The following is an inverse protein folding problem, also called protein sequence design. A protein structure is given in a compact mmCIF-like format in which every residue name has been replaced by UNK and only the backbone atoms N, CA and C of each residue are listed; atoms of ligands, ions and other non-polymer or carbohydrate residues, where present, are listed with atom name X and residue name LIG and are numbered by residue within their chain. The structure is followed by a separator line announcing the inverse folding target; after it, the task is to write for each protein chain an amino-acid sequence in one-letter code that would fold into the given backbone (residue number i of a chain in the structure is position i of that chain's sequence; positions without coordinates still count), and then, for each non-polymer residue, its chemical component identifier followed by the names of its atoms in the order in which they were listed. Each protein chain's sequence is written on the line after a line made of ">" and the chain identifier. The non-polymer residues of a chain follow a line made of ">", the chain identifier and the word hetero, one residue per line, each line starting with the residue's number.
data_IF_719526580853
#
_entry.id   IF_719526580853
#
_cell.length_a   1.000
_cell.length_b   1.000
_cell.length_c   1.000
_cell.angle_alpha   90.00
_cell.angle_beta   90.00
_cell.angle_gamma   90.00
#
_symmetry.space_group_name_H-M   'P 1'
#
loop_
_entity.id
_entity.type
_entity.pdbx_description
1 polymer ?
#
# COMPACT_ATOMS: atom_id res chain seq x y z
N UNK A 1 -7.40 -25.61 13.40
CA UNK A 1 -7.05 -25.72 15.02
C UNK A 1 -8.28 -26.17 15.65
N UNK A 2 -8.11 -27.05 16.56
CA UNK A 2 -9.13 -27.55 17.58
C UNK A 2 -8.86 -26.25 18.73
N UNK A 3 -9.90 -25.39 19.22
CA UNK A 3 -9.84 -24.51 20.36
C UNK A 3 -11.50 -24.87 21.14
N UNK A 4 -11.47 -24.75 22.34
CA UNK A 4 -12.51 -24.62 23.04
C UNK A 4 -13.75 -23.61 22.79
N UNK A 5 -14.88 -24.31 22.35
CA UNK A 5 -15.96 -23.10 21.69
C UNK A 5 -16.34 -22.14 23.01
N UNK A 6 -16.50 -22.32 23.56
CA UNK A 6 -17.08 -22.25 25.11
C UNK A 6 -16.17 -20.87 25.64
N UNK A 7 -15.08 -21.56 25.96
CA UNK A 7 -13.86 -20.80 25.81
C UNK A 7 -13.47 -19.32 24.95
N UNK A 8 -13.53 -19.56 24.03
CA UNK A 8 -13.09 -18.22 22.96
C UNK A 8 -14.38 -17.59 23.45
N UNK A 9 -15.54 -17.91 23.51
CA UNK A 9 -16.79 -17.12 23.57
C UNK A 9 -16.93 -16.58 24.84
N UNK A 10 -16.30 -16.68 26.09
CA UNK A 10 -15.82 -16.25 27.38
C UNK A 10 -14.93 -15.20 27.33
N UNK A 11 -13.72 -14.82 26.09
CA UNK A 11 -13.01 -14.44 26.13
C UNK A 11 -13.56 -13.26 25.00
N UNK A 12 -14.13 -13.38 23.80
CA UNK A 12 -14.41 -12.62 22.73
C UNK A 12 -15.57 -12.35 22.14
N UNK A 13 -16.45 -12.68 23.04
CA UNK A 13 -17.88 -12.49 23.18
C UNK A 13 -18.49 -10.74 22.44
N UNK A 14 -18.94 -10.79 21.50
CA UNK A 14 -19.49 -10.12 20.78
C UNK A 14 -21.18 -10.35 20.77
N UNK A 15 -21.93 -9.41 21.37
CA UNK A 15 -23.54 -9.46 20.82
C UNK A 15 -23.79 -8.76 19.94
N UNK A 16 -24.79 -9.62 19.32
CA UNK A 16 -25.17 -9.27 17.54
C UNK A 16 -26.27 -9.37 16.99
N UNK A 17 -26.81 -9.10 15.78
CA UNK A 17 -27.66 -10.20 15.47
C UNK A 17 -27.54 -10.69 13.93
N UNK A 18 -28.19 -11.89 13.70
CA UNK A 18 -27.94 -12.22 12.20
C UNK A 18 -29.22 -12.09 11.72
N UNK A 19 -28.80 -11.36 10.45
CA UNK A 19 -30.36 -11.33 9.38
C UNK A 19 -29.91 -12.63 8.67
N UNK A 20 -31.41 -13.32 8.76
CA UNK A 20 -31.59 -14.23 8.36
C UNK A 20 -32.27 -14.04 6.27
N UNK A 21 -31.94 -14.45 5.67
CA UNK A 21 -32.29 -14.68 4.18
C UNK A 21 -33.83 -13.86 3.94
N UNK A 22 -34.29 -14.37 4.74
CA UNK A 22 -35.99 -13.68 4.34
C UNK A 22 -35.81 -12.43 5.51
N UNK A 23 -34.86 -11.65 5.92
CA UNK A 23 -34.92 -10.21 6.43
C UNK A 23 -34.83 -10.27 8.14
N UNK A 24 -34.89 -11.39 8.43
CA UNK A 24 -35.58 -11.27 10.43
C UNK A 24 -34.40 -11.32 10.82
N UNK A 25 -34.06 -10.28 11.96
CA UNK A 25 -33.18 -10.16 13.12
C UNK A 25 -33.17 -11.12 13.94
N UNK A 26 -32.20 -12.00 14.10
CA UNK A 26 -32.39 -13.02 15.09
C UNK A 26 -30.81 -12.60 16.58
N UNK A 27 -31.23 -12.57 17.83
CA UNK A 27 -29.64 -12.58 18.47
C UNK A 27 -28.89 -13.79 18.35
N UNK A 28 -27.73 -13.23 17.80
CA UNK A 28 -26.51 -13.61 17.79
C UNK A 28 -24.91 -13.67 18.65
N UNK A 29 -23.90 -14.32 18.86
CA UNK A 29 -22.45 -14.40 19.85
C UNK A 29 -22.17 -14.34 18.65
N UNK A 30 -20.93 -14.12 18.45
CA UNK A 30 -19.61 -14.11 17.84
C UNK A 30 -18.34 -13.68 18.39
N UNK A 31 -17.32 -14.58 17.60
CA UNK A 31 -15.95 -14.03 18.60
C UNK A 31 -15.31 -14.27 17.39
N UNK A 32 -14.50 -13.52 17.11
CA UNK A 32 -13.32 -13.41 15.95
C UNK A 32 -12.23 -14.06 16.52
N UNK A 33 -11.43 -14.69 15.59
CA UNK A 33 -10.36 -15.89 15.87
C UNK A 33 -9.03 -14.86 15.63
N UNK A 34 -8.59 -14.76 16.53
CA UNK A 34 -7.32 -14.32 16.72
C UNK A 34 -6.14 -14.72 17.51
N UNK A 35 -4.98 -14.48 16.97
CA UNK A 35 -3.64 -15.17 18.23
C UNK A 35 -4.12 -14.36 19.38
N UNK A 36 -4.65 -13.87 19.87
CA UNK A 36 -5.28 -13.21 21.35
C UNK A 36 -6.28 -13.90 21.62
N UNK A 37 -7.22 -13.71 21.27
CA UNK A 37 -8.27 -14.73 21.86
C UNK A 37 -8.25 -16.13 21.90
N UNK A 38 -7.34 -17.03 20.91
CA UNK A 38 -6.73 -18.31 21.11
C UNK A 38 -6.18 -18.71 22.07
N UNK A 39 -5.08 -17.58 22.48
CA UNK A 39 -3.99 -17.64 23.45
C UNK A 39 -5.07 -17.68 24.69
N UNK A 40 -5.82 -16.58 25.26
CA UNK A 40 -6.73 -16.42 26.33
C UNK A 40 -7.84 -17.74 26.36
N UNK A 41 -7.96 -18.02 25.52
CA UNK A 41 -8.80 -19.19 25.33
C UNK A 41 -8.05 -20.43 26.08
N UNK A 42 -7.21 -20.75 25.12
CA UNK A 42 -5.79 -21.74 25.85
C UNK A 42 -5.58 -21.62 27.77
N UNK A 43 -5.10 -20.58 28.06
CA UNK A 43 -4.87 -19.93 29.20
C UNK A 43 -6.08 -20.45 30.21
N UNK A 44 -7.45 -20.14 30.02
CA UNK A 44 -8.88 -20.00 30.16
C UNK A 44 -8.69 -21.71 30.58
N UNK A 45 -8.52 -22.35 29.72
CA UNK A 45 -8.60 -24.01 29.54
C UNK A 45 -7.84 -24.94 30.55
N UNK A 46 -6.68 -23.99 30.67
CA UNK A 46 -5.69 -24.48 31.72
C UNK A 46 -6.10 -24.51 33.03
N UNK A 47 -6.74 -23.14 33.53
CA UNK A 47 -7.10 -22.76 34.80
C UNK A 47 -8.73 -23.61 35.23
N UNK A 48 -9.44 -23.94 34.42
CA UNK A 48 -10.44 -24.85 34.15
C UNK A 48 -11.34 -25.62 33.31
N UNK A 49 -10.74 -27.05 34.32
CA UNK A 49 -10.52 -28.53 33.43
C UNK A 49 -12.06 -28.40 32.37
N UNK A 50 -13.22 -27.67 33.04
CA UNK A 50 -14.87 -28.34 32.24
C UNK A 50 -14.16 -27.56 30.98
N UNK A 51 -13.38 -26.59 30.47
CA UNK A 51 -12.85 -25.67 29.26
C UNK A 51 -12.01 -26.33 28.53
N UNK A 52 -11.34 -27.69 29.23
CA UNK A 52 -10.14 -28.44 28.34
C UNK A 52 -10.55 -29.38 27.66
N UNK A 53 -12.15 -30.03 27.41
CA UNK A 53 -12.06 -30.42 26.08
C UNK A 53 -12.45 -30.44 24.94
N UNK A 54 -11.70 -30.77 24.18
CA UNK A 54 -12.14 -29.92 22.50
C UNK A 54 -12.56 -31.26 21.71
N UNK A 55 -13.60 -32.23 22.16
CA UNK A 55 -14.28 -32.93 21.77
C UNK A 55 -15.23 -32.41 20.65
N UNK A 56 -15.98 -31.11 21.12
CA UNK A 56 -17.45 -30.71 20.51
C UNK A 56 -16.95 -29.86 20.04
N UNK A 57 -15.37 -28.74 20.13
CA UNK A 57 -15.37 -27.93 19.45
C UNK A 57 -15.10 -27.81 17.72
N UNK A 58 -15.49 -26.86 17.34
CA UNK A 58 -15.43 -27.19 15.95
C UNK A 58 -14.00 -26.88 15.41
N UNK A 59 -13.52 -26.94 14.15
CA UNK A 59 -11.86 -26.76 13.66
C UNK A 59 -11.94 -25.26 13.24
N UNK A 60 -11.89 -24.60 14.18
CA UNK A 60 -11.34 -23.22 13.85
C UNK A 60 -10.05 -23.00 12.60
N UNK A 61 -9.91 -21.56 12.19
CA UNK A 61 -8.81 -20.97 11.64
C UNK A 61 -8.68 -19.63 12.30
N UNK A 62 -7.22 -18.52 12.20
CA UNK A 62 -7.16 -17.59 12.47
C UNK A 62 -8.33 -16.67 11.05
N UNK A 63 -8.86 -15.27 11.63
CA UNK A 63 -9.57 -14.48 10.67
C UNK A 63 -10.88 -15.22 10.53
N UNK A 64 -11.10 -16.30 11.23
CA UNK A 64 -12.60 -16.17 11.40
C UNK A 64 -13.13 -16.05 12.22
N UNK A 65 -14.71 -16.89 12.04
CA UNK A 65 -15.65 -16.40 13.23
C UNK A 65 -16.16 -17.20 13.36
N UNK A 66 -16.25 -17.81 15.15
CA UNK A 66 -17.05 -18.24 15.81
C UNK A 66 -18.40 -17.97 16.54
N UNK A 67 -19.59 -18.18 16.22
CA UNK A 67 -20.27 -17.63 16.00
C UNK A 67 -22.22 -18.38 16.66
N UNK A 68 -22.76 -18.19 17.53
CA UNK A 68 -23.92 -19.01 18.07
C UNK A 68 -24.83 -18.05 17.31
N UNK A 69 -25.97 -18.46 16.97
CA UNK A 69 -27.04 -18.10 15.89
C UNK A 69 -28.42 -18.70 16.70
N UNK A 70 -29.20 -17.77 17.24
CA UNK A 70 -30.23 -18.41 17.63
C UNK A 70 -31.18 -18.79 16.44
N UNK A 71 -32.13 -19.99 16.49
CA UNK A 71 -32.90 -20.15 15.13
C UNK A 71 -34.32 -19.68 15.55
N UNK A 72 -35.31 -19.91 15.39
CA UNK A 72 -36.52 -19.19 15.17
C UNK A 72 -37.15 -20.21 16.73
N UNK A 73 -37.13 -21.29 17.33
CA UNK A 73 -37.53 -21.67 18.20
C UNK A 73 -36.46 -20.94 19.89
N UNK A 74 -35.66 -20.17 19.66
CA UNK A 74 -34.56 -19.91 20.28
C UNK A 74 -33.12 -20.51 20.50
N UNK A 75 -33.39 -21.65 20.12
CA UNK A 75 -32.05 -22.83 20.13
C UNK A 75 -30.78 -21.58 19.34
N UNK A 76 -29.52 -21.72 20.33
CA UNK A 76 -28.52 -21.21 19.66
C UNK A 76 -27.87 -22.62 19.10
N UNK A 77 -27.67 -22.53 17.52
CA UNK A 77 -26.53 -23.52 16.97
C UNK A 77 -24.96 -22.73 16.75
N UNK A 78 -23.99 -23.57 17.17
CA UNK A 78 -22.58 -23.08 16.81
C UNK A 78 -22.21 -23.51 15.45
N UNK A 79 -21.76 -22.63 15.06
CA UNK A 79 -21.20 -21.94 13.50
C UNK A 79 -19.70 -22.06 13.74
N UNK A 80 -18.79 -22.44 12.55
CA UNK A 80 -17.95 -21.67 12.17
C UNK A 80 -17.48 -20.78 10.84
N UNK A 81 -17.30 -19.50 10.72
CA UNK A 81 -17.27 -19.04 9.54
C UNK A 81 -15.81 -18.65 9.03
N UNK A 82 -15.20 -19.45 7.86
CA UNK A 82 -14.13 -19.30 7.31
C UNK A 82 -13.77 -17.80 7.20
N UNK A 83 -12.36 -17.31 7.26
CA UNK A 83 -11.91 -15.72 6.99
C UNK A 83 -12.26 -15.41 5.85
N UNK A 84 -12.65 -13.99 6.02
CA UNK A 84 -13.76 -12.99 4.79
C UNK A 84 -14.70 -13.56 4.49
N UNK A 85 -15.20 -14.69 5.18
CA UNK A 85 -17.35 -14.98 4.69
C UNK A 85 -17.84 -13.97 5.40
N UNK A 86 -18.94 -13.11 4.57
CA UNK A 86 -19.80 -13.00 5.68
C UNK A 86 -20.92 -13.58 5.81
N UNK A 87 -21.44 -13.28 7.27
CA UNK A 87 -22.37 -14.39 8.08
C UNK A 87 -23.19 -13.43 8.34
N UNK A 88 -24.14 -12.23 7.87
CA UNK A 88 -24.58 -11.68 8.15
C UNK A 88 -25.14 -10.87 9.32
N UNK A 89 -23.76 -10.87 10.02
CA UNK A 89 -23.62 -10.50 11.40
C UNK A 89 -23.78 -9.05 11.68
N UNK A 90 -24.37 -8.27 11.93
CA UNK A 90 -24.36 -6.82 12.41
C UNK A 90 -24.28 -6.70 14.08
N UNK A 91 -23.80 -5.06 14.16
CA UNK A 91 -24.09 -5.39 16.09
C UNK A 91 -25.34 -4.43 16.17
N UNK A 92 -25.63 -3.81 16.98
CA UNK A 92 -26.53 -3.32 17.56
C UNK A 92 -27.48 -2.85 16.98
N UNK A 93 -26.30 -1.28 16.41
CA UNK A 93 -26.29 -0.04 15.69
C UNK A 93 -26.63 -0.41 14.23
N UNK A 94 -26.64 -1.91 13.86
CA UNK A 94 -26.74 -2.54 12.43
C UNK A 94 -25.89 -2.15 11.52
N UNK A 95 -24.58 -1.95 12.33
CA UNK A 95 -23.18 -2.02 11.58
C UNK A 95 -22.69 -3.35 11.15
N UNK A 96 -22.63 -3.73 9.95
CA UNK A 96 -22.05 -5.15 9.27
C UNK A 96 -20.44 -4.94 9.71
N UNK A 97 -19.89 -5.96 10.39
CA UNK A 97 -18.41 -5.95 10.47
C UNK A 97 -17.91 -7.53 9.86
N UNK A 98 -18.45 -8.03 9.30
CA UNK A 98 -17.91 -9.08 8.68
C UNK A 98 -17.34 -9.18 7.18
N UNK A 99 -16.58 -10.08 6.43
CA UNK A 99 -16.60 -10.18 5.15
C UNK A 99 -16.09 -8.95 4.80
N UNK A 100 -16.64 -8.31 3.31
CA UNK A 100 -16.20 -7.28 2.71
C UNK A 100 -16.81 -6.01 3.07
N UNK A 101 -17.27 -6.15 4.58
CA UNK A 101 -17.53 -4.90 5.35
C UNK A 101 -16.13 -4.96 6.46
N UNK A 102 -15.80 -5.44 7.00
CA UNK A 102 -14.50 -5.29 8.15
C UNK A 102 -13.74 -3.98 8.03
N UNK A 103 -13.22 -3.43 6.65
CA UNK A 103 -12.64 -2.44 6.67
C UNK A 103 -13.57 -1.02 6.81
N UNK A 104 -15.00 -1.03 5.95
CA UNK A 104 -16.02 0.21 6.39
C UNK A 104 -16.21 0.15 8.02
N UNK A 105 -16.11 -1.00 8.68
CA UNK A 105 -16.54 -0.98 10.29
C UNK A 105 -15.31 -0.84 11.18
N UNK A 106 -14.40 -1.15 10.63
CA UNK A 106 -13.11 -0.27 11.53
C UNK A 106 -13.10 1.24 11.16
N UNK A 107 -13.34 1.45 9.66
CA UNK A 107 -13.15 2.75 10.02
C UNK A 107 -14.66 3.73 10.70
N UNK A 108 -16.04 3.15 10.88
CA UNK A 108 -17.47 3.75 11.57
C UNK A 108 -16.95 3.44 13.04
N UNK A 109 -16.72 2.35 13.43
CA UNK A 109 -16.53 2.15 14.78
C UNK A 109 -15.18 2.98 15.39
N UNK A 110 -14.21 3.13 14.50
CA UNK A 110 -12.83 4.03 15.46
C UNK A 110 -13.47 5.59 14.86
N UNK A 111 -14.13 6.03 14.29
CA UNK A 111 -14.54 7.72 14.12
C UNK A 111 -16.12 7.58 15.15
N UNK A 112 -16.58 7.04 15.77
CA UNK A 112 -17.82 6.85 16.75
C UNK A 112 -17.04 6.25 17.39
N UNK A 113 -16.45 6.45 18.89
CA UNK A 113 -16.17 5.66 19.75
C UNK A 113 -16.94 5.97 20.67
N UNK A 114 -17.28 4.83 21.40
CA UNK A 114 -19.12 4.46 22.06
C UNK A 114 -18.51 3.82 23.11
N UNK A 115 -19.18 3.79 24.47
CA UNK A 115 -18.90 3.06 25.87
C UNK A 115 -19.42 1.61 25.60
N UNK A 116 -20.28 1.17 24.33
CA UNK A 116 -20.93 -0.36 24.21
C UNK A 116 -19.32 -1.35 24.04
N UNK A 117 -19.65 -2.15 25.05
CA UNK A 117 -18.49 -3.35 24.95
C UNK A 117 -18.62 -3.84 23.69
N UNK A 118 -19.68 -4.45 23.01
CA UNK A 118 -19.57 -4.95 21.85
C UNK A 118 -18.78 -4.42 20.53
N UNK A 119 -19.36 -3.09 20.80
CA UNK A 119 -18.24 -2.43 19.62
C UNK A 119 -16.72 -2.00 20.11
N UNK A 120 -16.52 -2.09 20.93
CA UNK A 120 -15.43 -1.89 21.42
C UNK A 120 -14.59 -3.74 21.08
N UNK A 121 -15.02 -4.89 21.43
CA UNK A 121 -14.50 -5.79 21.21
C UNK A 121 -14.60 -6.22 19.14
N UNK A 122 -15.32 -5.61 18.79
CA UNK A 122 -15.70 -5.66 17.32
C UNK A 122 -14.14 -5.03 16.56
N UNK A 123 -14.24 -3.65 17.00
CA UNK A 123 -12.97 -2.58 16.37
C UNK A 123 -11.91 -3.02 16.80
N UNK A 124 -11.16 -3.67 18.28
CA UNK A 124 -10.27 -4.55 18.77
C UNK A 124 -9.93 -6.29 17.84
N UNK A 125 -10.74 -6.64 17.61
CA UNK A 125 -10.86 -8.05 16.97
C UNK A 125 -10.62 -7.45 15.53
N UNK A 126 -11.25 -6.79 14.50
CA UNK A 126 -10.92 -6.48 13.12
C UNK A 126 -9.51 -5.71 12.98
N UNK A 127 -9.30 -5.09 14.16
CA UNK A 127 -7.71 -4.78 14.00
C UNK A 127 -6.82 -5.90 14.43
N UNK A 128 -7.19 -6.92 15.27
CA UNK A 128 -6.16 -7.95 15.59
C UNK A 128 -5.91 -9.19 14.18
N UNK A 129 -7.78 -8.68 13.44
CA UNK A 129 -7.57 -9.58 12.28
C UNK A 129 -6.50 -9.48 11.15
N UNK A 130 -6.27 -7.77 10.84
CA UNK A 130 -6.31 -6.73 9.80
C UNK A 130 -4.33 -7.11 10.05
N UNK A 131 -3.86 -6.80 11.29
CA UNK A 131 -2.41 -6.75 11.95
C UNK A 131 -2.01 -8.22 11.81
N UNK A 132 -2.41 -8.97 12.00
CA UNK A 132 -2.06 -10.58 11.79
C UNK A 132 -2.00 -10.90 10.11
N UNK A 133 -3.11 -10.30 9.55
CA UNK A 133 -3.30 -10.92 7.92
C UNK A 133 -1.91 -10.06 7.06
N UNK A 134 -1.61 -8.73 7.59
CA UNK A 134 -0.91 -8.09 7.10
C UNK A 134 0.84 -8.43 7.44
N UNK A 135 0.66 -8.95 8.43
CA UNK A 135 2.01 -9.10 8.89
C UNK A 135 2.15 -10.63 7.85
N UNK A 136 1.70 -11.55 7.89
CA UNK A 136 1.39 -13.38 7.48
C UNK A 136 0.94 -13.39 6.06
N UNK A 137 0.57 -12.52 5.05
CA UNK A 137 -0.26 -12.32 3.85
C UNK A 137 0.05 -13.69 3.36
N UNK A 138 -1.06 -14.36 3.32
CA UNK A 138 -1.32 -15.94 2.28
C UNK A 138 -2.15 -16.27 1.59
N UNK A 139 -2.53 -15.97 0.42
CA UNK A 139 -3.96 -16.35 -0.15
C UNK A 139 -4.48 -17.53 -0.18
N UNK A 140 -3.65 -18.72 0.24
CA UNK A 140 -3.89 -20.37 0.66
C UNK A 140 -5.24 -20.23 1.85
N UNK A 141 -4.66 -19.44 3.15
CA UNK A 141 -5.13 -19.25 4.15
C UNK A 141 -6.32 -18.00 4.51
N UNK A 142 -6.24 -16.93 3.55
CA UNK A 142 -7.10 -15.64 3.83
C UNK A 142 -7.23 -15.16 1.90
N UNK A 143 -8.47 -14.76 2.25
CA UNK A 143 -9.07 -14.66 0.86
C UNK A 143 -8.43 -12.83 0.49
N UNK A 144 -7.97 -12.95 -0.98
CA UNK A 144 -7.44 -11.63 -1.32
C UNK A 144 -8.12 -10.30 -0.63
N UNK A 145 -9.68 -10.34 -0.90
CA UNK A 145 -10.29 -8.97 -0.37
C UNK A 145 -10.11 -9.15 1.29
N UNK A 146 -9.96 -9.77 2.12
CA UNK A 146 -9.52 -9.98 3.13
C UNK A 146 -8.04 -9.28 3.50
N UNK A 147 -7.01 -9.92 2.67
CA UNK A 147 -5.61 -9.07 2.58
C UNK A 147 -5.84 -7.63 2.19
N UNK A 148 -6.60 -7.54 1.20
CA UNK A 148 -6.74 -6.04 0.76
C UNK A 148 -7.13 -5.15 1.92
N UNK A 149 -8.29 -5.50 2.53
CA UNK A 149 -9.00 -4.49 3.42
C UNK A 149 -7.88 -4.69 4.88
N UNK A 150 -6.58 -5.59 5.31
CA UNK A 150 -5.99 -5.45 5.91
C UNK A 150 -4.74 -4.33 5.73
N UNK A 151 -4.05 -4.83 4.59
CA UNK A 151 -3.05 -3.65 3.78
C UNK A 151 -4.01 -1.75 3.72
N UNK A 152 -5.31 -1.98 3.25
CA UNK A 152 -6.02 -0.28 3.68
C UNK A 152 -6.03 0.03 4.81
N UNK A 153 -6.13 -0.94 5.69
CA UNK A 153 -6.36 -0.59 7.08
C UNK A 153 -5.03 0.02 7.78
N UNK A 154 -3.98 -0.66 7.10
CA UNK A 154 -2.38 -0.63 7.26
C UNK A 154 -1.92 0.84 6.90
N UNK A 155 -2.17 1.32 5.62
CA UNK A 155 -2.13 2.29 4.70
C UNK A 155 -2.98 3.53 5.73
N UNK A 156 -4.20 2.88 6.02
CA UNK A 156 -4.95 4.27 6.40
C UNK A 156 -4.39 5.16 7.82
N UNK A 157 -3.68 3.44 8.54
CA UNK A 157 -3.31 4.21 10.13
C UNK A 157 -2.21 4.92 9.82
N UNK A 158 -1.21 4.63 8.82
CA UNK A 158 0.21 5.01 8.14
C UNK A 158 -0.16 6.74 8.13
N UNK A 159 -0.90 6.65 7.27
CA UNK A 159 -0.85 8.05 6.46
C UNK A 159 -2.35 8.81 5.93
N UNK A 160 -3.38 8.43 6.92
CA UNK A 160 -4.64 8.69 6.91
C UNK A 160 -5.19 8.50 6.00
N UNK A 161 -6.60 8.46 6.05
CA UNK A 161 -7.45 7.78 4.81
C UNK A 161 -7.52 8.91 3.52
N UNK A 162 -6.84 7.95 2.57
CA UNK A 162 -6.88 8.15 0.88
C UNK A 162 -7.39 7.73 -0.08
N UNK A 163 -8.14 7.60 -1.34
CA UNK A 163 -8.54 7.17 -2.54
C UNK A 163 -7.49 6.48 -3.28
N UNK A 164 -7.90 4.87 -3.14
CA UNK A 164 -6.70 3.90 -3.92
C UNK A 164 -6.52 3.42 -4.91
N UNK A 165 -6.11 4.64 -5.92
CA UNK A 165 -6.47 4.27 -7.42
C UNK A 165 -5.89 2.94 -8.18
N UNK A 166 -5.88 1.98 -7.10
CA UNK A 166 -5.48 0.18 -7.84
C UNK A 166 -6.91 -0.64 -7.14
N UNK A 167 -7.04 -1.80 -7.47
CA UNK A 167 -8.07 -2.55 -7.37
C UNK A 167 -7.69 -3.68 -5.67
N UNK A 168 -8.24 -4.82 -5.73
CA UNK A 168 -7.96 -5.17 -4.41
C UNK A 168 -6.53 -6.40 -4.64
N UNK A 169 -6.54 -7.10 -5.62
CA UNK A 169 -5.53 -7.82 -5.90
C UNK A 169 -4.39 -6.93 -6.56
N UNK A 170 -4.52 -5.75 -7.02
CA UNK A 170 -3.64 -4.60 -7.70
C UNK A 170 -2.91 -4.21 -5.75
N UNK A 171 -3.48 -4.05 -4.92
CA UNK A 171 -2.84 -3.74 -4.04
C UNK A 171 -2.23 -5.32 -2.71
N UNK A 172 -2.89 -6.04 -3.47
CA UNK A 172 -2.14 -7.17 -2.75
C UNK A 172 -1.07 -7.16 -3.02
N UNK A 173 -0.69 -7.19 -4.68
CA UNK A 173 0.44 -7.79 -5.24
C UNK A 173 1.49 -6.39 -5.09
N UNK A 174 1.16 -5.13 -5.05
CA UNK A 174 1.93 -4.56 -4.88
C UNK A 174 2.74 -3.82 -3.15
N UNK A 175 1.39 -4.71 -2.21
CA UNK A 175 2.34 -4.49 -1.03
C UNK A 175 2.89 -5.97 -0.68
N UNK A 176 2.48 -7.09 -1.06
CA UNK A 176 3.72 -8.19 -1.03
C UNK A 176 4.87 -8.27 -1.67
N UNK A 177 5.44 -7.42 -2.91
CA UNK A 177 6.30 -6.95 -3.43
C UNK A 177 7.26 -5.90 -2.61
N UNK A 178 6.48 -4.99 -1.92
CA UNK A 178 7.71 -4.12 -1.41
C UNK A 178 7.90 -4.72 -0.16
N UNK A 179 6.62 -5.45 0.77
CA UNK A 179 7.62 -6.38 1.69
C UNK A 179 8.36 -7.16 1.09
N UNK A 180 8.66 -7.82 0.20
CA UNK A 180 9.66 -8.88 -0.29
C UNK A 180 10.67 -8.04 -0.32
N UNK A 181 10.68 -7.07 -1.25
CA UNK A 181 11.81 -6.09 -1.26
C UNK A 181 12.67 -5.25 0.07
N UNK A 182 11.57 -4.72 0.96
CA UNK A 182 11.85 -4.66 2.27
C UNK A 182 12.51 -5.26 2.86
N UNK A 183 12.14 -7.08 2.73
CA UNK A 183 12.74 -7.97 3.28
C UNK A 183 14.74 -7.99 2.92
N UNK A 184 14.35 -7.96 1.52
CA UNK A 184 15.63 -7.88 0.55
C UNK A 184 16.31 -7.08 1.46
N UNK A 185 16.16 -5.89 1.71
CA UNK A 185 16.92 -4.66 2.07
C UNK A 185 17.13 -4.70 3.25
N UNK A 186 16.73 -5.71 4.34
CA UNK A 186 17.11 -6.05 5.80
C UNK A 186 18.28 -7.19 5.38
N UNK A 187 18.02 -7.99 4.81
CA UNK A 187 19.14 -8.85 4.48
C UNK A 187 20.69 -8.62 3.60
N UNK A 188 20.27 -7.55 2.75
CA UNK A 188 21.16 -7.30 1.52
C UNK A 188 20.69 -6.00 1.50
N UNK A 189 21.12 -4.64 1.72
CA UNK A 189 20.90 -3.34 1.42
C UNK A 189 21.54 -3.09 0.40
N UNK A 190 22.72 -3.87 0.04
CA UNK A 190 22.74 -3.25 -1.90
C UNK A 190 22.50 -3.82 -3.05
N UNK A 191 21.43 -4.93 -2.85
CA UNK A 191 20.50 -5.74 -4.00
C UNK A 191 19.80 -4.56 -4.86
N UNK A 192 19.82 -4.75 -6.02
CA UNK A 192 18.99 -3.83 -7.00
C UNK A 192 17.53 -4.02 -6.66
N UNK A 193 17.28 -5.30 -6.20
CA UNK A 193 15.83 -5.69 -5.26
C UNK A 193 15.56 -5.22 -4.29
N UNK A 194 16.43 -4.61 -3.15
CA UNK A 194 16.04 -3.22 -2.09
C UNK A 194 15.16 -2.68 -2.28
N UNK A 195 14.24 -2.41 -1.40
CA UNK A 195 13.34 -1.22 -1.11
C UNK A 195 14.51 0.13 -0.40
N UNK A 196 14.40 1.01 -1.61
CA UNK A 196 15.42 2.20 -1.16
C UNK A 196 16.13 2.12 -2.25
N UNK A 197 16.59 1.25 -2.81
CA UNK A 197 17.59 1.01 -3.92
C UNK A 197 17.31 1.78 -4.62
N UNK A 198 18.14 2.72 -5.53
CA UNK A 198 17.79 2.89 -6.78
C UNK A 198 19.44 3.55 -7.46
N UNK A 199 19.00 3.28 -9.10
CA UNK A 199 20.47 3.52 -10.09
C UNK A 199 20.61 5.10 -9.76
N UNK A 200 21.80 5.73 -10.45
CA UNK A 200 22.21 7.38 -10.40
C UNK A 200 21.04 8.12 -11.66
N UNK A 201 21.02 9.33 -11.60
CA UNK A 201 19.85 9.77 -12.53
C UNK A 201 20.80 9.02 -14.17
N UNK A 202 22.10 9.99 -13.98
CA UNK A 202 22.48 9.91 -15.55
C UNK A 202 22.29 8.08 -15.79
N UNK A 203 22.40 7.34 -15.27
CA UNK A 203 22.46 5.61 -15.78
C UNK A 203 20.91 5.03 -16.34
N UNK A 204 19.84 6.17 -15.73
CA UNK A 204 18.55 6.02 -16.33
C UNK A 204 18.55 6.85 -17.45
N UNK A 205 18.51 7.69 -17.61
CA UNK A 205 18.68 8.31 -18.65
C UNK A 205 19.50 7.90 -19.67
N UNK A 206 20.94 7.38 -20.01
CA UNK A 206 21.28 6.80 -20.77
C UNK A 206 21.09 5.38 -20.80
N UNK A 207 20.11 4.48 -20.70
CA UNK A 207 19.86 3.44 -20.48
C UNK A 207 18.29 3.86 -21.23
N UNK A 208 17.62 5.22 -21.18
CA UNK A 208 16.33 5.27 -21.93
C UNK A 208 16.74 6.19 -23.11
N UNK A 209 18.24 6.24 -23.96
CA UNK A 209 18.64 6.64 -25.53
C UNK A 209 18.86 7.73 -24.95
N UNK A 210 19.19 9.23 -23.60
CA UNK A 210 19.08 10.31 -23.40
C UNK A 210 20.77 10.76 -23.10
N UNK A 211 21.55 11.41 -24.12
CA UNK A 211 22.81 11.81 -23.63
C UNK A 211 22.73 13.34 -22.98
N UNK A 212 22.07 12.48 -21.74
CA UNK A 212 21.98 13.93 -21.03
C UNK A 212 23.19 14.50 -19.96
N UNK A 213 24.89 13.64 -20.79
CA UNK A 213 25.84 14.22 -20.49
C UNK A 213 26.38 15.86 -20.81
N UNK A 214 25.51 16.64 -21.56
CA UNK A 214 25.51 18.06 -22.07
C UNK A 214 25.13 18.66 -20.84
N UNK A 215 26.26 19.78 -20.56
CA UNK A 215 26.29 20.87 -19.45
C UNK A 215 25.58 21.74 -19.71
N UNK A 216 25.15 22.02 -21.47
CA UNK A 216 24.00 22.92 -21.38
C UNK A 216 23.62 22.84 -23.07
N UNK A 217 22.47 23.05 -23.00
CA UNK A 217 21.55 23.16 -24.57
C UNK A 217 21.60 24.56 -25.43
N UNK A 218 22.08 24.37 -26.37
CA UNK A 218 22.11 25.64 -26.72
C UNK A 218 20.36 25.83 -27.34
N UNK A 219 20.21 27.10 -27.34
CA UNK A 219 18.67 27.29 -27.65
C UNK A 219 18.64 28.18 -29.33
N UNK A 220 17.49 27.62 -29.95
CA UNK A 220 17.69 28.86 -31.26
C UNK A 220 17.68 30.36 -30.40
N UNK A 221 18.61 31.14 -31.16
CA UNK A 221 18.98 32.15 -30.52
C UNK A 221 19.93 32.52 -29.79
N UNK A 222 20.84 31.47 -29.17
CA UNK A 222 22.07 31.70 -28.91
C UNK A 222 22.53 31.91 -27.31
N UNK A 223 21.24 31.59 -26.58
CA UNK A 223 21.02 31.38 -25.07
C UNK A 223 21.55 29.74 -24.69
N UNK A 224 22.06 30.09 -23.56
CA UNK A 224 22.27 28.64 -23.45
C UNK A 224 21.56 28.01 -21.90
N UNK A 225 20.83 26.78 -21.93
CA UNK A 225 20.31 27.06 -21.27
C UNK A 225 21.04 25.61 -20.50
N UNK A 226 21.28 26.56 -19.27
CA UNK A 226 22.65 24.99 -17.92
C UNK A 226 21.65 24.11 -17.05
N UNK A 227 22.29 23.13 -16.61
CA UNK A 227 21.35 22.07 -15.28
C UNK A 227 21.30 23.39 -14.52
N UNK A 228 21.95 24.19 -13.71
CA UNK A 228 21.87 25.19 -12.80
C UNK A 228 21.01 25.94 -12.89
N UNK A 229 20.47 26.42 -14.14
CA UNK A 229 19.51 27.54 -14.79
C UNK A 229 18.13 26.49 -14.06
N UNK A 230 18.14 25.14 -14.70
CA UNK A 230 16.94 23.92 -14.65
C UNK A 230 17.16 23.71 -12.84
N UNK A 231 18.34 23.89 -12.21
CA UNK A 231 17.67 24.00 -10.80
C UNK A 231 17.49 25.42 -9.96
N UNK A 232 17.67 26.36 -10.92
CA UNK A 232 16.94 27.60 -10.54
C UNK A 232 15.38 27.25 -10.50
N UNK A 233 15.02 27.13 -11.16
CA UNK A 233 13.98 27.37 -11.75
C UNK A 233 13.10 26.16 -10.31
N UNK A 234 13.84 24.92 -9.92
CA UNK A 234 13.01 24.43 -8.67
C UNK A 234 13.38 24.77 -7.56
N UNK A 235 14.41 26.01 -7.45
CA UNK A 235 14.36 26.62 -6.41
C UNK A 235 13.02 27.65 -6.06
N UNK A 236 12.24 28.39 -7.16
CA UNK A 236 11.01 29.21 -7.60
C UNK A 236 9.90 28.58 -5.96
N UNK A 237 9.82 29.42 -4.82
CA UNK A 237 8.65 28.80 -4.20
C UNK A 237 7.63 28.12 -4.71
N UNK A 238 6.37 28.30 -5.53
CA UNK A 238 5.59 27.66 -6.13
C UNK A 238 5.99 26.15 -6.46
N UNK A 239 7.25 26.45 -7.23
CA UNK A 239 7.41 24.44 -7.92
C UNK A 239 8.18 23.95 -6.58
N UNK A 240 9.20 24.92 -5.69
CA UNK A 240 9.73 23.72 -4.63
C UNK A 240 8.61 23.52 -3.73
N UNK A 241 7.76 24.26 -3.39
CA UNK A 241 6.98 24.07 -1.99
C UNK A 241 5.27 23.51 -2.43
N UNK A 242 4.95 23.91 -3.70
CA UNK A 242 3.70 23.30 -4.30
C UNK A 242 3.41 21.87 -5.19
N UNK A 243 4.78 21.98 -5.92
CA UNK A 243 4.95 20.41 -6.57
C UNK A 243 5.41 19.64 -6.08
N UNK A 244 7.30 20.19 -6.05
CA UNK A 244 8.30 18.53 -5.92
C UNK A 244 7.47 18.85 -3.83
N UNK A 245 7.31 19.77 -3.23
CA UNK A 245 6.80 19.36 -1.49
C UNK A 245 5.99 18.43 -1.72
N UNK A 246 4.93 18.36 -2.32
CA UNK A 246 3.49 17.65 -2.74
C UNK A 246 3.75 16.15 -3.32
N UNK A 247 5.08 16.13 -4.12
CA UNK A 247 5.54 14.91 -4.54
C UNK A 247 6.35 14.16 -4.09
N UNK A 248 7.64 14.82 -3.23
CA UNK A 248 8.78 13.90 -2.65
C UNK A 248 9.31 14.35 -0.93
N UNK A 249 9.52 13.40 -0.44
CA UNK A 249 10.82 13.88 0.65
C UNK A 249 11.41 14.33 0.55
N UNK A 250 12.65 14.05 -0.85
CA UNK A 250 13.33 14.58 -1.30
C UNK A 250 13.63 16.41 -0.74
N UNK A 251 14.38 16.79 -0.22
CA UNK A 251 14.80 17.99 -0.11
C UNK A 251 15.06 18.90 -1.71
N UNK A 252 14.52 19.96 -1.99
CA UNK A 252 14.63 20.14 -3.84
C UNK A 252 16.10 20.28 -4.14
N UNK A 253 16.64 20.15 -3.04
CA UNK A 253 18.42 20.47 -3.36
C UNK A 253 19.43 19.58 -3.71
N UNK A 254 18.63 18.09 -3.14
CA UNK A 254 18.88 16.65 -3.76
C UNK A 254 17.73 16.10 -5.26
N UNK A 255 16.99 17.15 -5.17
CA UNK A 255 16.70 16.88 -6.87
C UNK A 255 17.85 16.96 -7.58
N UNK A 256 17.72 15.27 -8.11
CA UNK A 256 18.85 15.81 -9.59
C UNK A 256 17.51 16.39 -11.03
N UNK A 257 18.11 17.07 -11.35
CA UNK A 257 17.67 18.08 -13.07
C UNK A 257 18.48 18.14 -14.10
N UNK A 258 17.97 17.76 -15.26
CA UNK A 258 18.66 17.61 -16.72
C UNK A 258 18.12 18.01 -17.42
N UNK A 259 18.75 19.24 -18.57
CA UNK A 259 17.96 19.91 -19.54
C UNK A 259 18.04 18.56 -20.78
N UNK A 260 16.99 18.48 -21.03
CA UNK A 260 16.51 17.35 -22.43
C UNK A 260 16.46 18.17 -24.03
N UNK A 261 17.07 17.45 -24.99
CA UNK A 261 16.65 17.56 -26.89
C UNK A 261 15.17 17.48 -26.22
N UNK A 262 14.24 18.14 -26.92
CA UNK A 262 12.70 17.41 -27.26
C UNK A 262 12.77 15.96 -28.00
N UNK A 263 14.18 15.40 -29.11
CA UNK A 263 14.24 14.52 -29.87
C UNK A 263 14.56 13.21 -28.35
N UNK A 264 15.08 13.62 -27.62
CA UNK A 264 15.73 12.91 -26.68
C UNK A 264 14.52 12.32 -25.53
N UNK A 265 13.32 13.73 -25.26
CA UNK A 265 12.43 13.01 -24.65
C UNK A 265 11.71 12.08 -25.42
N UNK A 266 11.16 12.37 -26.90
CA UNK A 266 10.90 11.24 -27.38
C UNK A 266 11.51 9.62 -27.64
N UNK A 267 12.59 10.11 -27.27
CA UNK A 267 13.99 8.63 -27.06
C UNK A 267 13.20 8.22 -25.68
N UNK A 268 13.02 8.77 -24.70
CA UNK A 268 12.99 7.95 -23.03
C UNK A 268 11.04 8.14 -22.88
N UNK A 269 10.65 9.16 -23.76
CA UNK A 269 9.13 8.22 -23.44
C UNK A 269 8.61 6.54 -24.48
N UNK A 270 9.65 6.70 -25.78
CA UNK A 270 9.41 5.46 -25.73
C UNK A 270 9.91 4.19 -25.07
N UNK A 271 11.10 4.40 -24.82
CA UNK A 271 11.77 3.44 -23.97
C UNK A 271 11.08 3.27 -22.66
N UNK A 272 10.94 4.06 -21.83
CA UNK A 272 9.85 3.77 -20.77
C UNK A 272 8.50 3.82 -20.92
N UNK A 273 7.98 3.40 -21.79
CA UNK A 273 6.33 3.73 -22.59
C UNK A 273 5.70 2.97 -21.19
N UNK A 274 6.27 1.54 -20.60
CA UNK A 274 5.60 0.40 -20.08
C UNK A 274 5.78 1.17 -18.68
N UNK A 275 6.19 2.18 -18.55
CA UNK A 275 6.92 2.60 -17.11
C UNK A 275 6.32 3.94 -17.16
N UNK A 276 5.74 4.69 -17.49
CA UNK A 276 4.75 5.85 -17.90
C UNK A 276 3.76 5.96 -16.88
N UNK A 277 4.35 6.59 -15.78
CA UNK A 277 3.19 6.31 -14.35
C UNK A 277 1.80 6.91 -15.16
N UNK A 278 0.50 6.46 -14.81
CA UNK A 278 -0.87 6.52 -14.95
C UNK A 278 -1.77 6.72 -13.69
N UNK A 279 -3.12 6.64 -14.70
CA UNK A 279 -4.37 6.84 -13.09
C UNK A 279 -4.22 8.16 -12.54
N UNK A 280 -5.46 8.01 -11.54
CA UNK A 280 -5.48 9.35 -10.72
C UNK A 280 -4.26 9.61 -9.85
N UNK A 281 -3.65 9.30 -9.47
CA UNK A 281 -2.01 9.73 -8.94
C UNK A 281 -1.60 10.61 -10.40
N UNK A 282 -1.06 10.16 -10.83
CA UNK A 282 -0.62 11.36 -12.11
C UNK A 282 -1.28 12.23 -12.38
N UNK A 283 -3.18 11.74 -12.73
CA UNK A 283 -4.04 12.86 -13.31
C UNK A 283 -3.78 14.40 -11.98
N UNK A 284 -3.43 13.88 -11.19
CA UNK A 284 -3.80 14.44 -9.87
C UNK A 284 -2.44 15.54 -10.02
N UNK A 285 -1.17 15.03 -10.09
CA UNK A 285 0.43 16.19 -10.24
C UNK A 285 0.00 16.78 -11.62
N UNK A 286 -0.17 16.20 -12.84
CA UNK A 286 -0.37 16.75 -13.87
C UNK A 286 -1.64 18.29 -13.88
N UNK A 287 -2.49 17.62 -13.12
CA UNK A 287 -3.46 18.89 -12.21
C UNK A 287 -2.86 20.89 -11.49
N UNK A 288 -1.94 19.66 -10.31
CA UNK A 288 -1.43 20.49 -10.03
C UNK A 288 -0.39 21.42 -10.35
N UNK A 289 0.40 21.10 -11.63
CA UNK A 289 1.40 21.44 -12.20
C UNK A 289 0.86 22.54 -13.17
N UNK A 290 -0.59 22.17 -13.96
CA UNK A 290 -1.77 23.34 -14.52
C UNK A 290 -2.01 24.54 -13.47
N UNK A 291 -2.17 23.90 -12.29
CA UNK A 291 -2.92 25.06 -11.40
C UNK A 291 -1.51 26.12 -11.36
N UNK A 292 -0.53 25.66 -10.72
CA UNK A 292 0.56 25.79 -10.62
C UNK A 292 1.32 27.47 -11.81
N UNK A 293 0.90 27.33 -12.55
CA UNK A 293 1.36 28.10 -14.10
C UNK A 293 0.05 28.44 -14.76
N UNK A 294 -1.17 28.67 -14.15
CA UNK A 294 -2.41 29.53 -14.87
C UNK A 294 -2.74 28.70 -16.11
N UNK A 295 -1.74 27.47 -16.45
CA UNK A 295 -2.43 26.94 -17.63
C UNK A 295 -3.76 26.27 -17.88
N UNK A 296 -4.21 25.95 -16.53
CA UNK A 296 -5.62 25.54 -16.24
C UNK A 296 -6.91 26.80 -16.48
N UNK A 297 -6.30 28.30 -16.80
CA UNK A 297 -7.29 29.35 -16.13
C UNK A 297 -7.23 29.97 -17.85
N UNK A 298 -8.11 29.43 -19.22
CA UNK A 298 -8.96 30.07 -20.08
C UNK A 298 -7.53 30.70 -20.62
N UNK A 299 -6.47 30.82 -20.53
CA UNK A 299 -5.53 31.85 -21.41
C UNK A 299 -5.05 30.13 -22.21
N UNK A 300 -5.39 30.10 -23.45
CA UNK A 300 -5.08 28.54 -24.21
C UNK A 300 -3.52 28.59 -24.90
N UNK A 301 -2.59 29.83 -24.18
CA UNK A 301 -1.27 30.11 -25.30
C UNK A 301 -0.14 29.43 -24.42
N UNK A 302 -0.57 29.50 -23.31
CA UNK A 302 0.51 28.81 -22.25
C UNK A 302 -0.23 27.15 -21.97
N UNK A 303 1.00 26.13 -21.95
CA UNK A 303 0.57 24.37 -21.72
C UNK A 303 1.87 23.83 -21.10
N UNK A 304 1.39 23.80 -20.21
CA UNK A 304 2.60 22.36 -19.33
C UNK A 304 2.30 21.54 -19.64
N UNK A 305 3.40 20.37 -19.74
CA UNK A 305 3.26 18.86 -19.97
C UNK A 305 4.00 18.66 -19.44
N UNK A 306 3.24 17.35 -18.45
CA UNK A 306 4.22 16.39 -17.82
C UNK A 306 3.96 14.97 -18.03
N UNK A 307 5.04 14.37 -17.97
CA UNK A 307 5.19 13.28 -18.06
C UNK A 307 6.21 12.26 -16.97
N UNK A 308 5.40 11.28 -16.18
CA UNK A 308 6.20 10.63 -15.19
C UNK A 308 6.11 9.34 -15.20
N UNK A 309 7.55 8.47 -14.89
CA UNK A 309 8.07 7.34 -14.94
C UNK A 309 8.37 6.95 -13.77
N UNK A 310 8.56 5.97 -13.72
CA UNK A 310 9.46 4.91 -12.49
C UNK A 310 10.49 4.05 -13.32
N UNK A 311 11.62 4.66 -12.85
CA UNK A 311 12.36 3.45 -13.74
C UNK A 311 13.68 2.79 -12.84
N UNK A 312 14.32 2.09 -12.60
CA UNK A 312 15.79 1.82 -11.68
C UNK A 312 15.26 2.43 -10.06
N UNK A 313 14.40 2.58 -9.71
CA UNK A 313 14.09 2.84 -8.03
C UNK A 313 13.47 4.37 -8.15
N UNK A 314 13.84 5.32 -8.95
CA UNK A 314 13.30 6.31 -9.27
C UNK A 314 12.42 6.82 -9.94
N UNK A 315 11.83 8.03 -9.33
CA UNK A 315 11.00 8.84 -9.68
C UNK A 315 11.35 9.79 -11.21
N UNK A 316 10.83 9.57 -11.94
CA UNK A 316 11.47 10.67 -13.50
C UNK A 316 9.99 11.44 -14.14
N UNK A 317 10.85 12.75 -13.75
CA UNK A 317 9.63 13.83 -14.05
C UNK A 317 10.14 14.37 -15.62
N UNK A 318 9.25 14.21 -16.49
CA UNK A 318 9.55 15.35 -17.77
C UNK A 318 8.53 16.56 -17.95
N UNK A 319 9.11 17.56 -17.91
CA UNK A 319 8.42 19.09 -17.52
C UNK A 319 8.65 19.43 -19.19
N UNK A 320 7.48 20.38 -20.07
CA UNK A 320 7.74 20.35 -20.93
C UNK A 320 6.87 21.57 -21.28
N UNK A 321 7.13 23.30 -21.17
CA UNK A 321 5.95 24.16 -21.67
C UNK A 321 5.85 24.09 -23.24
N UNK A 322 5.26 25.30 -23.61
CA UNK A 322 5.18 26.29 -25.26
C UNK A 322 6.67 26.67 -25.43
N UNK A 323 7.10 27.06 -24.32
CA UNK A 323 8.41 28.13 -24.59
C UNK A 323 9.14 27.08 -24.71
N UNK A 324 9.57 26.49 -24.11
CA UNK A 324 10.42 25.13 -24.03
C UNK A 324 10.54 24.51 -25.35
N UNK A 325 9.19 23.40 -25.80
CA UNK A 325 9.22 22.79 -26.79
C UNK A 325 9.42 24.00 -28.38
N UNK A 326 8.81 25.08 -28.23
CA UNK A 326 9.91 26.21 -29.36
C UNK A 326 11.16 26.54 -29.28
N UNK A 327 11.70 26.16 -28.36
CA UNK A 327 12.88 26.22 -27.67
C UNK A 327 13.68 24.69 -28.42
N UNK A 328 12.75 23.81 -28.31
CA UNK A 328 13.85 22.64 -28.47
C UNK A 328 13.76 21.64 -27.66
N UNK A 329 13.65 22.35 -26.20
CA UNK A 329 13.88 21.49 -24.83
C UNK A 329 13.21 21.43 -23.63
N UNK A 330 13.05 20.26 -23.21
CA UNK A 330 12.52 19.91 -21.57
C UNK A 330 13.19 20.00 -20.59
N UNK A 331 12.47 20.13 -19.52
CA UNK A 331 13.34 19.90 -18.03
C UNK A 331 12.82 18.24 -17.84
N UNK A 332 14.15 17.40 -17.10
CA UNK A 332 13.96 16.24 -16.63
C UNK A 332 13.98 16.15 -14.91
N UNK A 333 13.45 16.20 -14.51
CA UNK A 333 13.51 15.79 -12.88
C UNK A 333 13.66 14.54 -12.16
N UNK A 334 14.32 14.15 -11.22
CA UNK A 334 14.18 12.66 -10.60
C UNK A 334 14.70 12.40 -8.77
N UNK A 335 13.88 11.80 -8.24
CA UNK A 335 13.92 11.57 -7.24
C UNK A 335 13.83 9.90 -6.64
N UNK A 336 14.54 9.31 -5.76
CA UNK A 336 14.31 7.99 -5.66
C UNK A 336 12.69 8.01 -5.14
N UNK A 337 11.86 6.57 -5.94
CA UNK A 337 10.97 6.42 -5.71
C UNK A 337 10.56 5.96 -4.17
N UNK A 338 11.68 5.51 -3.23
CA UNK A 338 11.15 5.60 -1.48
C UNK A 338 10.62 6.67 -1.24
N UNK A 339 11.29 7.95 -1.65
CA UNK A 339 11.29 9.36 -1.12
C UNK A 339 10.10 9.85 -1.92
N UNK A 340 9.03 8.91 -2.21
CA UNK A 340 8.37 9.67 -2.78
C UNK A 340 6.99 9.96 -1.69
N UNK A 341 6.37 11.08 -1.28
CA UNK A 341 5.33 10.86 -0.39
C UNK A 341 3.97 10.27 -1.17
N UNK A 342 3.80 9.20 0.28
CA UNK A 342 2.79 8.36 0.24
C UNK A 342 1.19 8.93 -0.51
N UNK A 343 0.79 9.87 -0.07
CA UNK A 343 -0.09 10.59 -0.05
C UNK A 343 -0.77 11.84 -0.85
N UNK A 344 -0.88 12.28 -1.95
CA UNK A 344 -1.40 13.71 -2.10
C UNK A 344 -2.55 14.60 -1.76
N UNK A 345 -1.78 15.51 -1.11
CA UNK A 345 -3.37 16.14 -1.08
C UNK A 345 -3.76 16.97 -2.66
N UNK A 346 -5.03 16.58 -2.81
CA UNK A 346 -5.04 17.58 -3.59
C UNK A 346 -6.77 17.91 -3.09
N UNK A 347 -7.42 18.96 -4.18
CA UNK A 347 -8.62 19.44 -3.56
C UNK A 347 -9.97 18.67 -3.91
N UNK A 348 -9.75 17.72 -4.67
CA UNK A 348 -11.08 16.81 -4.44
C UNK A 348 -10.95 15.61 -3.37
N UNK A 349 -9.72 15.81 -2.36
CA UNK A 349 -9.69 14.50 -1.53
C UNK A 349 -8.33 14.26 -1.72
N UNK A 350 -7.68 13.54 -0.95
CA UNK A 350 -6.16 12.85 -1.01
C UNK A 350 -6.41 12.08 -1.89
N UNK A 351 -5.22 11.14 -2.16
CA UNK A 351 -4.72 10.12 -2.66
C UNK A 351 -3.74 9.36 -2.30
N UNK A 352 -3.56 8.26 -2.61
CA UNK A 352 -2.43 7.24 -2.61
C UNK A 352 -1.35 7.28 -3.89
N UNK A 353 -0.30 7.58 -3.07
CA UNK A 353 0.78 7.60 -4.34
C UNK A 353 1.37 5.96 -4.79
N UNK A 354 0.25 5.31 -5.72
CA UNK A 354 0.54 4.19 -6.19
C UNK A 354 -0.35 4.41 -7.77
N UNK A 355 0.68 3.93 -8.42
CA UNK A 355 0.47 4.08 -10.34
C UNK A 355 0.22 2.63 -10.82
N UNK A 356 -1.15 2.28 -11.06
CA UNK A 356 -1.63 0.78 -11.93
C UNK A 356 -0.02 -0.08 -12.34
N UNK A 357 0.92 1.38 -13.15
CA UNK A 357 2.12 0.48 -13.83
C UNK A 357 3.36 0.01 -12.72
N UNK A 358 3.02 0.70 -11.68
CA UNK A 358 3.62 0.32 -10.46
C UNK A 358 3.46 -1.59 -9.76
N UNK A 359 2.27 -1.90 -9.83
CA UNK A 359 1.57 -3.21 -9.83
C UNK A 359 2.31 -4.26 -10.33
N UNK A 360 3.21 -4.98 -9.53
CA UNK A 360 3.75 -5.68 -10.37
C UNK A 360 2.91 -6.95 -10.81
N UNK A 361 3.19 -7.83 -12.00
CA UNK A 361 2.74 -9.16 -12.58
C UNK A 361 3.65 -10.18 -11.61
N UNK A 362 2.34 -11.69 -11.73
CA UNK A 362 2.76 -12.48 -10.79
C UNK A 362 4.38 -13.22 -11.33
N UNK A 363 5.18 -13.15 -12.48
CA UNK A 363 6.42 -12.90 -12.96
C UNK A 363 7.36 -12.37 -11.75
N UNK A 364 7.22 -11.07 -11.77
CA UNK A 364 8.08 -10.31 -10.91
C UNK A 364 8.00 -10.60 -9.37
N UNK A 365 6.97 -11.13 -8.89
CA UNK A 365 6.82 -11.13 -7.45
C UNK A 365 7.32 -13.15 -7.37
N UNK A 366 7.12 -13.99 -8.07
CA UNK A 366 7.97 -15.23 -8.11
C UNK A 366 9.56 -15.02 -8.27
N UNK A 367 9.84 -13.91 -9.22
CA UNK A 367 11.61 -13.56 -9.48
C UNK A 367 11.93 -13.17 -7.70
N UNK A 368 11.44 -11.83 -7.52
CA UNK A 368 11.26 -11.65 -5.82
C UNK A 368 11.51 -12.46 -4.59
N UNK A 369 10.53 -13.26 -4.91
CA UNK A 369 10.47 -14.44 -4.14
C UNK A 369 11.83 -15.38 -4.11
N UNK A 370 12.20 -15.77 -5.50
CA UNK A 370 13.20 -16.32 -5.54
C UNK A 370 15.08 -15.51 -4.79
N UNK A 371 14.85 -14.45 -5.27
CA UNK A 371 16.11 -13.54 -4.72
C UNK A 371 16.02 -13.52 -3.50
N UNK A 372 14.99 -13.34 -2.33
CA UNK A 372 14.48 -13.44 -1.20
C UNK A 372 15.05 -14.64 -0.44
N UNK A 373 14.62 -15.85 -1.26
CA UNK A 373 15.12 -16.75 -0.65
C UNK A 373 16.44 -17.69 -0.85
N UNK A 374 16.59 -17.12 -1.66
CA UNK A 374 18.84 -17.25 -2.00
C UNK A 374 19.37 -16.35 -1.31
N UNK A 375 18.80 -15.40 -0.63
CA UNK A 375 19.74 -14.36 0.25
C UNK A 375 19.27 -14.95 1.93
N UNK A 376 18.60 -15.71 1.93
CA UNK A 376 17.91 -16.33 3.32
C UNK A 376 18.51 -17.18 3.20
N UNK A 377 18.94 -18.47 2.22
CA UNK A 377 19.85 -19.52 2.10
C UNK A 377 21.68 -19.13 2.65
N UNK A 378 21.79 -18.27 1.93
CA UNK A 378 23.23 -17.60 2.05
C UNK A 378 24.06 -17.04 3.23
N UNK A 379 22.81 -16.59 3.73
CA UNK A 379 22.96 -15.77 5.41
C UNK A 379 22.74 -17.46 6.43
N UNK A 380 22.42 -18.31 6.29
CA UNK A 380 22.16 -19.81 6.92
C UNK A 380 23.27 -20.14 6.87
N UNK A 381 23.89 -20.34 5.25
CA UNK A 381 25.21 -21.40 5.28
C UNK A 381 26.38 -20.61 5.46
N UNK A 382 26.44 -19.29 6.27
CA UNK A 382 27.65 -18.74 6.86
C UNK A 382 27.78 -19.66 7.97
N UNK A 383 29.13 -20.41 8.36
CA UNK A 383 29.17 -20.99 9.38
C UNK A 383 29.29 -20.16 10.71
N UNK A 384 28.47 -20.21 11.50
CA UNK A 384 28.81 -19.25 12.70
C UNK A 384 30.62 -18.60 13.50
N UNK A 385 30.47 -17.94 13.81
CA UNK A 385 31.93 -17.00 14.17
C UNK A 385 32.39 -18.39 15.29
N UNK A 386 31.39 -18.88 16.01
CA UNK A 386 32.37 -20.10 16.73
C UNK A 386 32.74 -21.57 16.06
N UNK A 387 31.72 -21.68 14.95
CA UNK A 387 32.75 -22.98 14.14
C UNK A 387 33.70 -22.38 12.70
N UNK A 388 34.22 -21.52 12.81
CA UNK A 388 35.13 -20.39 12.39
C UNK A 388 36.18 -20.23 12.65
N UNK A 389 35.78 -20.39 14.42
CA UNK A 389 36.91 -20.23 15.40
C UNK A 389 37.25 -21.44 15.82
N UNK A 390 36.80 -22.69 15.62
CA UNK A 390 37.01 -23.92 16.16
C UNK A 390 37.64 -24.70 15.32
N UNK A 391 37.71 -24.20 13.82
CA UNK A 391 38.45 -25.07 12.92
C UNK A 391 39.93 -24.18 12.50
#
# INVERSE_FOLDING_TARGET
>A
MRVNAKALMRVGEIRCHHQDPSGHRRPARACLITEETVRQAREMGEADPSLRSRETSPDVRYGGVLAYISDAAGAARCVFLPPGQDGGLTLTDGTRFLGPDMFSAEAALAATPGPDPDRVRALLGIRSVFRMVAAAPDEERFPVGLIAQAYRSALRSAFGPALLPVGEEGLVRKCQADLVRARIAELDPSSPDAIGQCEPFLRVLDRAGADARAEAVRLPGSERITREEARLLLNRAPFRDRLFGALALTPTERIEAAVLPIPEVEEIERSLAGSRLGGLWADRINRIASELTGSGAGSGWYRIELTLFVSGGRDLMILSDSVGREAGIALAYSWPSAERRPVLQAPSGPVYAISPQEVPDEEELIRLRRVLSELEQARTAKPSLREALDA
#
